data_IF_904403657129
#
_entry.id   IF_904403657129
#
_cell.length_a   1.000
_cell.length_b   1.000
_cell.length_c   1.000
_cell.angle_alpha   90.00
_cell.angle_beta   90.00
_cell.angle_gamma   90.00
#
_symmetry.space_group_name_H-M   'P 1'
#
loop_
_entity.id
_entity.type
_entity.pdbx_description
1 polymer ?
#
# COMPACT_ATOMS: atom_id res chain seq x y z
N UNK A 1 -8.05 2.46 -4.06
CA UNK A 1 -8.16 2.04 -5.57
C UNK A 1 -8.37 0.63 -6.21
N UNK A 2 -9.22 0.66 -6.82
CA UNK A 2 -9.65 -0.62 -7.76
C UNK A 2 -8.37 -0.81 -8.33
N UNK A 3 -8.17 -2.32 -8.91
CA UNK A 3 -6.74 -2.42 -9.77
C UNK A 3 -6.93 -2.15 -11.29
N UNK A 4 -8.69 -2.50 -11.64
CA UNK A 4 -8.42 -1.89 -13.16
C UNK A 4 -7.79 0.01 -12.98
N UNK A 5 -8.08 0.72 -11.81
CA UNK A 5 -8.18 2.10 -11.65
C UNK A 5 -6.87 2.50 -11.69
N UNK A 6 -6.04 1.44 -10.90
CA UNK A 6 -4.41 1.31 -10.35
C UNK A 6 -3.57 1.26 -11.78
N UNK A 7 -3.95 0.05 -12.30
CA UNK A 7 -3.32 -0.22 -13.88
C UNK A 7 -3.21 1.23 -14.42
N UNK A 8 -4.78 1.34 -14.87
CA UNK A 8 -4.55 2.56 -15.98
C UNK A 8 -3.86 3.80 -15.16
N UNK A 9 -3.95 3.61 -14.02
CA UNK A 9 -3.17 5.16 -13.85
C UNK A 9 -1.66 5.10 -13.84
N UNK A 10 -1.01 3.55 -13.19
CA UNK A 10 0.22 3.49 -13.39
C UNK A 10 0.89 2.97 -14.73
N UNK A 11 -0.19 2.87 -15.75
CA UNK A 11 -0.08 2.88 -17.09
C UNK A 11 0.25 4.28 -17.80
N UNK A 12 -0.87 5.42 -17.64
CA UNK A 12 -0.39 6.67 -17.91
C UNK A 12 0.50 7.01 -17.55
N UNK A 13 0.82 7.24 -15.70
CA UNK A 13 1.79 7.81 -15.28
C UNK A 13 1.90 7.25 -14.03
N UNK A 14 2.81 6.47 -13.85
CA UNK A 14 3.56 5.74 -12.51
C UNK A 14 3.80 6.53 -11.28
N UNK A 15 4.52 7.80 -11.87
CA UNK A 15 4.88 8.96 -10.92
C UNK A 15 3.80 9.13 -10.11
N UNK A 16 2.72 9.45 -11.00
CA UNK A 16 1.91 9.97 -10.07
C UNK A 16 0.48 9.46 -8.82
N UNK A 17 1.40 8.04 -9.03
CA UNK A 17 1.29 7.08 -7.29
C UNK A 17 2.07 7.48 -6.66
N UNK A 18 1.49 7.34 -5.56
CA UNK A 18 2.65 7.72 -4.40
C UNK A 18 4.17 6.63 -4.52
N UNK A 19 4.98 7.08 -4.05
CA UNK A 19 6.15 6.11 -3.93
C UNK A 19 6.26 4.98 -3.23
N UNK A 20 5.22 5.35 -1.72
CA UNK A 20 4.97 4.40 -0.61
C UNK A 20 4.18 3.00 -0.84
N UNK A 21 3.12 3.73 -1.77
CA UNK A 21 2.25 2.19 -2.33
C UNK A 21 3.20 1.75 -3.35
N UNK A 22 3.54 2.13 -4.72
CA UNK A 22 4.33 1.57 -5.20
C UNK A 22 5.37 0.26 -4.77
N UNK A 23 6.27 0.81 -4.01
CA UNK A 23 7.21 0.22 -2.93
C UNK A 23 6.33 -1.10 -2.44
N UNK A 24 5.04 -0.91 -1.91
CA UNK A 24 4.61 -1.92 -1.01
C UNK A 24 3.85 -2.81 -1.64
N UNK A 25 3.13 -2.26 -3.36
CA UNK A 25 2.73 -3.64 -3.79
C UNK A 25 3.74 -4.07 -4.92
N UNK A 26 5.15 -3.64 -4.81
CA UNK A 26 5.95 -4.31 -5.24
C UNK A 26 6.27 -5.30 -4.57
N UNK A 27 6.83 -5.09 -3.12
CA UNK A 27 7.11 -5.76 -1.98
C UNK A 27 6.44 -6.97 -1.45
N UNK A 28 5.27 -6.54 -1.44
CA UNK A 28 4.45 -7.83 -2.11
C UNK A 28 4.25 -9.02 -3.06
N UNK A 29 4.51 -8.19 -4.36
CA UNK A 29 4.25 -9.18 -5.05
C UNK A 29 6.01 -9.80 -5.52
N UNK A 30 6.98 -9.38 -4.56
CA UNK A 30 8.09 -10.66 -4.69
C UNK A 30 7.67 -11.65 -4.90
N UNK A 31 6.75 -12.70 -3.48
CA UNK A 31 6.70 -13.60 -2.83
C UNK A 31 5.98 -14.75 -4.35
N UNK A 32 5.39 -13.69 -5.58
CA UNK A 32 4.99 -14.56 -6.04
C UNK A 32 5.51 -14.19 -7.94
N UNK A 33 7.08 -13.81 -7.80
CA UNK A 33 7.47 -13.69 -9.02
C UNK A 33 7.93 -14.59 -9.33
N UNK A 34 8.16 -15.95 -8.88
CA UNK A 34 8.70 -17.53 -9.53
C UNK A 34 7.36 -18.08 -10.03
N UNK A 35 6.30 -17.57 -9.88
CA UNK A 35 5.09 -18.33 -10.19
C UNK A 35 4.34 -17.79 -11.36
N UNK A 36 5.04 -16.27 -11.70
CA UNK A 36 4.89 -15.86 -13.35
C UNK A 36 5.66 -16.66 -14.46
N UNK A 37 4.89 -16.93 -15.47
CA UNK A 37 5.40 -17.51 -16.73
C UNK A 37 6.35 -17.04 -17.09
N UNK A 38 6.51 -15.62 -17.20
CA UNK A 38 6.98 -14.53 -17.83
C UNK A 38 8.36 -14.17 -17.51
N UNK A 39 8.19 -14.12 -15.69
CA UNK A 39 9.03 -13.75 -15.19
C UNK A 39 9.94 -14.49 -14.59
N UNK A 40 9.58 -15.59 -13.96
CA UNK A 40 10.32 -17.18 -13.64
C UNK A 40 11.83 -17.29 -13.74
N UNK A 41 12.33 -17.03 -14.86
CA UNK A 41 13.17 -16.96 -15.71
C UNK A 41 14.09 -16.21 -16.12
N UNK A 42 13.57 -14.77 -15.38
CA UNK A 42 14.34 -13.43 -15.24
C UNK A 42 14.93 -12.80 -13.50
N UNK A 43 15.88 -12.63 -13.69
CA UNK A 43 16.60 -12.40 -12.75
C UNK A 43 15.64 -10.74 -11.52
N UNK A 44 15.66 -11.59 -11.04
CA UNK A 44 14.63 -10.53 -10.19
C UNK A 44 15.73 -9.33 -9.46
N UNK A 45 15.05 -7.82 -9.76
CA UNK A 45 15.64 -6.73 -10.21
C UNK A 45 15.78 -6.11 -8.76
N UNK A 46 15.46 -6.54 -7.75
CA UNK A 46 15.41 -6.06 -6.12
C UNK A 46 15.20 -7.26 -4.66
N UNK A 47 15.79 -6.13 -3.72
CA UNK A 47 15.55 -7.57 -2.41
C UNK A 47 14.64 -6.92 -1.63
N UNK A 48 13.10 -7.79 -1.05
CA UNK A 48 12.16 -7.36 -0.53
C UNK A 48 11.97 -6.76 0.28
N UNK A 49 13.28 -7.00 1.72
CA UNK A 49 13.32 -6.06 2.57
C UNK A 49 14.42 -4.69 2.62
N UNK A 50 14.80 -4.35 1.47
CA UNK A 50 15.45 -2.84 1.18
C UNK A 50 14.36 -2.40 0.66
N UNK A 51 13.35 -2.86 -0.31
CA UNK A 51 11.70 -2.06 -1.28
C UNK A 51 11.14 -1.92 0.24
N UNK A 52 10.63 -2.74 1.25
CA UNK A 52 10.15 -2.44 2.31
C UNK A 52 10.73 -1.20 2.89
N UNK A 53 11.78 -1.31 3.52
CA UNK A 53 12.47 -0.36 3.92
C UNK A 53 11.73 0.97 3.19
N UNK A 54 12.59 0.80 2.18
CA UNK A 54 12.19 2.63 1.27
C UNK A 54 10.89 2.78 1.29
N UNK A 55 10.11 1.74 1.55
CA UNK A 55 8.46 2.24 1.18
C UNK A 55 7.88 2.49 2.74
N UNK A 56 8.58 2.36 3.83
CA UNK A 56 8.66 2.88 5.33
C UNK A 56 9.01 4.07 5.32
N UNK A 57 10.26 4.31 4.60
CA UNK A 57 10.97 5.63 4.78
C UNK A 57 10.08 7.20 3.97
N UNK A 58 9.39 6.13 2.96
CA UNK A 58 8.74 7.34 2.33
C UNK A 58 7.18 7.75 2.72
N UNK A 59 6.49 6.83 3.06
CA UNK A 59 5.43 6.70 3.83
C UNK A 59 5.35 7.46 4.88
N UNK A 60 6.42 7.72 5.59
CA UNK A 60 6.85 8.70 6.34
C UNK A 60 6.37 10.50 6.36
N UNK A 61 6.97 10.26 5.08
CA UNK A 61 7.31 11.72 4.42
C UNK A 61 5.89 11.76 3.75
N UNK A 62 5.12 10.88 2.95
CA UNK A 62 4.47 11.27 2.66
C UNK A 62 2.77 11.33 3.08
N UNK A 63 3.05 11.01 4.65
CA UNK A 63 1.66 11.15 5.69
C UNK A 63 1.98 12.33 6.06
N UNK A 64 2.73 13.60 5.66
CA UNK A 64 2.65 15.03 5.82
C UNK A 64 1.11 15.13 5.01
N UNK A 65 0.72 14.52 3.83
CA UNK A 65 -0.26 14.81 3.12
C UNK A 65 -1.53 13.63 2.79
N UNK A 66 -2.27 13.10 3.96
CA UNK A 66 -2.40 11.82 3.95
C UNK A 66 -3.80 11.73 2.62
N UNK A 67 -3.71 10.86 1.99
CA UNK A 67 -4.82 10.30 0.83
C UNK A 67 -5.32 9.13 1.36
N UNK A 68 -6.19 8.34 0.28
CA UNK A 68 -6.51 6.77 -0.11
C UNK A 68 -5.44 5.96 -0.04
N UNK A 69 -4.18 6.73 -1.12
CA UNK A 69 -3.21 5.92 -1.56
C UNK A 69 -2.04 5.70 -0.06
N UNK A 70 -2.06 6.68 0.56
CA UNK A 70 -1.11 6.77 1.70
C UNK A 70 -1.53 5.29 2.42
N UNK A 71 -3.75 5.73 3.24
CA UNK A 71 -3.69 4.71 3.75
C UNK A 71 -3.95 3.41 3.13
N UNK A 72 -3.96 3.04 2.19
CA UNK A 72 -3.89 1.73 1.03
C UNK A 72 -2.44 1.22 1.43
N UNK A 73 -1.43 2.24 1.16
CA UNK A 73 0.12 1.46 1.56
C UNK A 73 0.37 1.23 3.09
N UNK A 74 -0.39 2.10 3.81
CA UNK A 74 -0.30 1.57 4.93
C UNK A 74 -0.64 0.14 5.74
N UNK A 75 -1.81 -0.01 5.17
CA UNK A 75 -2.20 -1.53 5.17
C UNK A 75 -1.44 -2.72 4.15
N UNK A 76 -0.98 -2.28 3.21
CA UNK A 76 -0.65 -3.16 2.64
C UNK A 76 0.94 -3.96 3.01
N UNK A 77 1.52 -2.58 3.64
CA UNK A 77 2.88 -2.73 4.45
C UNK A 77 2.63 -3.84 5.48
N UNK A 78 1.83 -3.97 6.31
CA UNK A 78 1.56 -4.53 6.98
C UNK A 78 1.03 -6.22 7.05
N UNK A 79 1.23 -6.36 5.62
CA UNK A 79 0.87 -7.63 4.66
C UNK A 79 1.81 -8.24 4.28
N UNK A 80 2.99 -7.44 4.44
CA UNK A 80 4.39 -7.74 3.64
C UNK A 80 4.85 -9.06 4.76
N UNK A 81 5.08 -9.90 4.23
CA UNK A 81 5.81 -11.13 5.09
C UNK A 81 6.95 -11.15 5.30
N UNK A 82 7.30 -11.63 6.51
CA UNK A 82 8.77 -11.44 6.82
C UNK A 82 8.99 -12.38 6.23
N UNK A 83 10.59 -12.57 5.45
CA UNK A 83 11.11 -14.01 5.38
C UNK A 83 10.76 -14.78 6.47
N UNK A 84 10.67 -16.07 5.98
CA UNK A 84 10.00 -17.29 6.35
C UNK A 84 11.11 -17.51 7.82
N UNK A 85 12.21 -16.46 8.64
CA UNK A 85 12.32 -17.02 9.89
C UNK A 85 12.38 -16.09 10.98
N UNK A 86 11.22 -15.13 10.70
CA UNK A 86 10.46 -14.25 11.49
C UNK A 86 8.88 -14.96 11.81
N UNK A 87 9.05 -15.85 12.72
CA UNK A 87 7.44 -15.78 13.21
C UNK A 87 6.81 -15.46 14.37
N UNK A 88 7.39 -14.33 15.06
CA UNK A 88 7.28 -13.89 16.02
C UNK A 88 6.70 -12.51 15.60
N UNK A 89 4.93 -11.92 16.15
CA UNK A 89 4.80 -10.36 15.78
C UNK A 89 5.66 -9.53 16.21
N UNK A 90 6.38 -8.86 15.41
CA UNK A 90 6.98 -7.57 15.56
C UNK A 90 6.47 -6.67 16.24
N UNK A 91 7.40 -6.23 17.04
CA UNK A 91 6.49 -5.01 17.83
C UNK A 91 5.90 -3.76 17.15
N UNK A 92 6.98 -3.52 15.82
CA UNK A 92 6.37 -2.78 14.85
C UNK A 92 4.77 -2.81 14.46
N UNK A 93 4.17 -3.92 14.73
CA UNK A 93 2.67 -4.28 14.62
C UNK A 93 1.65 -3.16 14.92
N UNK A 94 1.82 -3.10 15.70
CA UNK A 94 0.63 -2.47 16.82
C UNK A 94 1.46 -0.77 16.51
N UNK A 95 2.72 -0.26 15.92
CA UNK A 95 2.95 1.06 15.72
C UNK A 95 2.41 1.22 13.95
N UNK A 96 2.39 0.06 13.53
CA UNK A 96 2.05 0.43 12.10
C UNK A 96 0.23 0.34 11.83
N UNK A 97 -0.05 -0.35 12.72
CA UNK A 97 -1.74 -0.25 12.59
C UNK A 97 -2.41 0.84 13.11
N UNK A 98 -1.63 1.65 14.46
CA UNK A 98 -1.49 2.82 15.18
C UNK A 98 -2.08 4.03 13.61
N UNK A 99 -0.52 3.82 13.11
CA UNK A 99 -0.38 4.75 11.63
C UNK A 99 -1.28 4.85 10.93
N UNK A 100 -1.73 3.73 10.40
CA UNK A 100 -3.45 3.05 9.88
C UNK A 100 -4.25 3.71 9.94
N UNK A 101 -4.40 4.06 11.35
CA UNK A 101 -5.63 4.35 12.17
C UNK A 101 -5.65 5.92 12.28
N UNK A 102 -4.61 6.06 12.39
CA UNK A 102 -4.14 8.05 12.25
C UNK A 102 -4.68 8.63 10.54
N UNK A 103 -3.77 8.09 9.73
CA UNK A 103 -4.28 8.12 8.82
C UNK A 103 -5.56 8.17 7.87
N UNK A 104 -6.24 7.16 8.29
CA UNK A 104 -7.84 7.43 8.41
C UNK A 104 -8.42 8.53 9.04
N UNK A 105 -8.34 8.50 10.18
CA UNK A 105 -8.72 9.46 10.83
C UNK A 105 -8.78 11.10 10.54
N UNK A 106 -7.06 11.47 9.76
CA UNK A 106 -7.28 12.50 8.67
C UNK A 106 -7.80 12.99 7.88
N UNK A 107 -8.14 11.21 7.11
CA UNK A 107 -8.99 11.43 5.55
C UNK A 107 -10.59 11.56 5.96
N UNK A 108 -10.54 11.65 6.97
CA UNK A 108 -12.14 12.01 7.09
C UNK A 108 -12.93 10.09 7.35
N UNK A 109 -12.29 8.97 7.72
CA UNK A 109 -12.95 7.92 6.64
C UNK A 109 -13.80 7.40 8.09
N UNK A 110 -13.96 8.19 9.21
CA UNK A 110 -14.74 8.21 10.52
C UNK A 110 -16.14 8.61 10.25
N UNK A 111 -16.16 8.94 9.13
CA UNK A 111 -17.53 9.81 8.89
C UNK A 111 -17.96 8.64 7.80
N UNK A 112 -19.45 9.21 7.67
CA UNK A 112 -20.74 8.10 7.06
C UNK A 112 -20.30 9.00 5.74
N UNK A 113 -19.65 8.39 4.18
CA UNK A 113 -19.79 9.53 3.00
C UNK A 113 -20.64 9.38 2.85
N UNK A 114 -22.26 9.08 2.82
CA UNK A 114 -23.26 8.40 2.44
C UNK A 114 -23.95 10.16 1.51
N UNK A 115 -23.58 11.18 2.32
CA UNK A 115 -24.37 12.47 1.33
C UNK A 115 -23.47 13.42 0.66
N UNK A 116 -22.33 12.79 0.81
CA UNK A 116 -20.86 13.52 0.00
C UNK A 116 -21.43 13.89 -1.22
N UNK A 117 -20.63 14.74 -2.24
CA UNK A 117 -20.91 15.01 -2.76
C UNK A 117 -19.22 14.58 -4.11
N UNK A 118 -19.81 13.02 -4.09
CA UNK A 118 -18.63 11.93 -4.65
C UNK A 118 -18.85 11.15 -5.46
N UNK A 119 -18.04 10.80 -6.16
CA UNK A 119 -18.48 9.10 -7.17
C UNK A 119 -18.60 8.57 -6.36
N UNK A 120 -19.30 7.82 -6.98
CA UNK A 120 -19.86 6.18 -6.16
C UNK A 120 -18.54 5.33 -5.67
N UNK A 121 -17.49 4.82 -6.61
CA UNK A 121 -16.14 4.50 -6.47
C UNK A 121 -15.82 5.22 -5.52
N UNK A 122 -15.56 6.38 -5.46
CA UNK A 122 -14.78 6.59 -4.00
C UNK A 122 -15.70 6.69 -2.74
N UNK A 123 -16.91 7.01 -2.94
CA UNK A 123 -17.92 6.37 -1.60
C UNK A 123 -17.43 4.77 -0.96
N UNK A 124 -17.92 4.40 -2.36
CA UNK A 124 -17.28 2.71 -1.82
C UNK A 124 -16.01 2.55 -1.30
N UNK A 125 -14.74 2.79 -1.95
CA UNK A 125 -13.66 2.88 -1.68
C UNK A 125 -13.33 3.07 0.03
N UNK A 126 -14.15 4.60 0.34
CA UNK A 126 -13.81 5.32 1.57
C UNK A 126 -14.53 4.58 2.54
N UNK A 127 -15.76 3.66 1.99
CA UNK A 127 -16.33 2.41 3.45
C UNK A 127 -15.36 1.00 3.40
N UNK A 128 -14.66 0.30 2.10
CA UNK A 128 -14.15 -0.53 2.05
C UNK A 128 -12.96 -0.65 3.38
N UNK A 129 -12.34 0.53 3.17
CA UNK A 129 -10.88 1.35 3.90
C UNK A 129 -11.18 1.59 5.46
#
# INVERSE_FOLDING_TARGET
MSKVRFLSRYHADKKSIPACLRGAIYALAFVFWDRDYTLKDTSMPFVQHELTDYAHQVLRREMENPNLFILQACLLLQHVTPPAMDTLEAPTTWTSSAQATACAQMIGLHVEPGDWNINATERHLRRKL
#
